data_IF_548074185347
#
_entry.id   IF_548074185347
#
_cell.length_a   1.000
_cell.length_b   1.000
_cell.length_c   1.000
_cell.angle_alpha   90.00
_cell.angle_beta   90.00
_cell.angle_gamma   90.00
#
_symmetry.space_group_name_H-M   'P 1'
#
loop_
_entity.id
_entity.type
_entity.pdbx_description
1 polymer ?
#
# COMPACT_ATOMS: atom_id res chain seq x y z
N UNK A 1 -47.42 -24.68 15.45
CA UNK A 1 -45.97 -24.96 16.55
C UNK A 1 -45.04 -24.86 15.22
N UNK A 2 -45.62 -25.79 14.06
CA UNK A 2 -44.51 -26.19 12.91
C UNK A 2 -43.65 -24.84 12.25
N UNK A 3 -45.20 -23.46 12.03
CA UNK A 3 -44.27 -22.08 11.50
C UNK A 3 -43.65 -21.20 12.29
N UNK A 4 -43.90 -21.35 13.65
CA UNK A 4 -42.57 -21.19 14.55
C UNK A 4 -41.41 -21.43 14.36
N UNK A 5 -41.14 -22.27 14.16
CA UNK A 5 -40.11 -23.74 14.41
C UNK A 5 -38.98 -23.18 13.06
N UNK A 6 -40.28 -23.38 11.95
CA UNK A 6 -39.53 -22.88 10.46
C UNK A 6 -38.74 -21.24 10.83
N UNK A 7 -39.54 -20.13 11.05
CA UNK A 7 -39.23 -19.09 11.19
C UNK A 7 -37.73 -18.55 11.99
N UNK A 8 -38.09 -19.57 13.15
CA UNK A 8 -36.39 -19.76 13.95
C UNK A 8 -35.67 -20.39 13.71
N UNK A 9 -35.52 -21.33 12.41
CA UNK A 9 -34.33 -21.97 11.79
C UNK A 9 -34.03 -21.04 10.55
N UNK A 10 -34.90 -20.17 9.87
CA UNK A 10 -34.67 -19.31 8.71
C UNK A 10 -33.48 -18.05 9.29
N UNK A 11 -34.14 -17.43 10.87
CA UNK A 11 -33.38 -16.20 11.17
C UNK A 11 -32.35 -17.06 11.83
N UNK A 12 -32.19 -18.01 12.34
CA UNK A 12 -30.61 -18.95 12.41
C UNK A 12 -29.49 -18.98 11.72
N UNK A 13 -30.38 -19.31 10.29
CA UNK A 13 -29.51 -19.58 9.18
C UNK A 13 -28.86 -18.26 8.31
N UNK A 14 -29.34 -17.23 8.51
CA UNK A 14 -29.58 -15.89 7.86
C UNK A 14 -28.50 -15.03 8.73
N UNK A 15 -28.31 -15.45 10.27
CA UNK A 15 -27.70 -14.89 11.04
C UNK A 15 -26.17 -15.79 10.74
N UNK A 16 -25.64 -17.00 10.27
CA UNK A 16 -24.74 -17.18 10.37
C UNK A 16 -23.62 -16.97 8.64
N UNK A 17 -24.80 -16.76 7.35
CA UNK A 17 -24.05 -16.50 6.10
C UNK A 17 -23.18 -15.10 6.27
N UNK A 18 -23.38 -14.09 7.11
CA UNK A 18 -22.22 -13.10 7.05
C UNK A 18 -20.70 -13.58 7.67
N UNK A 19 -21.22 -14.48 8.75
CA UNK A 19 -19.89 -15.08 9.29
C UNK A 19 -18.73 -15.82 8.19
N UNK A 20 -19.23 -16.49 7.52
CA UNK A 20 -18.85 -17.41 6.26
C UNK A 20 -18.75 -16.55 5.20
N UNK A 21 -19.05 -15.44 4.99
CA UNK A 21 -18.36 -14.40 3.91
C UNK A 21 -16.58 -14.32 4.12
N UNK A 22 -16.04 -14.94 3.10
CA UNK A 22 -14.80 -14.89 2.67
C UNK A 22 -14.54 -13.64 2.38
N UNK A 23 -13.76 -12.70 3.32
CA UNK A 23 -12.95 -11.40 3.20
C UNK A 23 -12.09 -12.43 1.52
N UNK A 24 -12.18 -10.85 0.44
CA UNK A 24 -11.23 -11.15 -0.89
C UNK A 24 -9.94 -11.07 -0.05
N UNK A 25 -9.26 -11.77 -0.24
CA UNK A 25 -7.73 -11.39 -0.17
C UNK A 25 -7.40 -10.77 -1.29
N UNK A 26 -7.12 -9.30 -1.06
CA UNK A 26 -6.69 -8.47 -2.33
C UNK A 26 -5.14 -8.89 -2.39
N UNK A 27 -4.50 -9.83 -3.08
CA UNK A 27 -3.25 -9.42 -3.31
C UNK A 27 -2.65 -8.82 -4.59
N UNK A 28 -2.00 -7.46 -4.05
CA UNK A 28 -1.98 -6.44 -5.04
C UNK A 28 -0.18 -6.52 -5.48
N UNK A 29 0.47 -7.42 -6.30
CA UNK A 29 1.51 -8.06 -6.10
C UNK A 29 2.48 -6.69 -6.96
N UNK A 30 1.81 -5.24 -6.81
CA UNK A 30 2.38 -3.86 -6.98
C UNK A 30 1.86 -2.83 -6.67
N UNK A 31 2.51 -1.84 -6.87
CA UNK A 31 1.85 -0.68 -6.76
C UNK A 31 2.89 0.41 -7.67
N UNK A 32 1.76 0.97 -8.49
CA UNK A 32 2.17 2.27 -9.33
C UNK A 32 2.05 3.56 -8.96
N UNK A 33 2.87 4.08 -8.84
CA UNK A 33 2.71 5.76 -8.36
C UNK A 33 3.71 6.70 -10.08
N UNK A 34 2.47 7.38 -9.48
CA UNK A 34 2.38 8.76 -10.57
C UNK A 34 2.60 10.09 -10.25
N UNK A 35 3.38 10.77 -9.81
CA UNK A 35 3.68 12.04 -10.12
C UNK A 35 4.89 12.82 -10.30
N UNK A 36 5.42 13.60 -9.28
CA UNK A 36 6.23 14.46 -9.20
C UNK A 36 7.69 14.32 -8.08
N UNK A 37 8.37 15.27 -7.94
CA UNK A 37 9.33 15.20 -7.26
C UNK A 37 9.06 14.67 -5.69
N UNK A 38 8.09 14.60 -5.40
CA UNK A 38 7.90 14.58 -3.55
C UNK A 38 7.12 12.61 -3.72
N UNK A 39 7.34 12.00 -4.76
CA UNK A 39 6.72 10.94 -5.04
C UNK A 39 8.02 9.95 -5.63
N UNK A 40 8.72 10.60 -7.14
CA UNK A 40 10.36 10.33 -6.83
C UNK A 40 10.98 9.36 -6.26
N UNK A 41 10.74 8.42 -6.55
CA UNK A 41 12.28 7.53 -5.59
C UNK A 41 13.64 7.67 -6.16
N UNK A 42 13.51 8.22 -7.21
CA UNK A 42 15.01 8.13 -7.85
C UNK A 42 14.91 8.23 -9.97
N UNK A 43 14.10 7.81 -9.87
CA UNK A 43 13.97 7.86 -11.65
C UNK A 43 13.99 9.05 -11.98
N UNK A 44 14.33 10.44 -11.57
CA UNK A 44 14.22 11.40 -12.47
C UNK A 44 16.04 11.29 -12.29
N UNK A 45 16.51 11.66 -11.17
CA UNK A 45 17.84 11.16 -11.37
C UNK A 45 19.01 10.23 -11.84
N UNK A 46 18.10 8.96 -12.10
CA UNK A 46 18.25 8.19 -13.15
C UNK A 46 18.53 8.08 -14.80
N UNK A 47 17.05 8.88 -14.79
CA UNK A 47 16.95 9.22 -16.16
C UNK A 47 17.87 10.35 -17.10
N UNK A 48 18.01 11.11 -16.33
CA UNK A 48 19.25 12.40 -16.78
C UNK A 48 20.62 11.65 -16.17
N UNK A 49 21.12 11.28 -15.45
CA UNK A 49 22.19 10.34 -14.71
C UNK A 49 23.08 11.71 -13.86
N UNK A 50 21.73 12.46 -13.00
CA UNK A 50 22.11 13.37 -12.04
C UNK A 50 22.43 12.82 -10.72
N UNK A 51 23.01 13.69 -10.09
CA UNK A 51 23.53 13.53 -9.01
C UNK A 51 22.90 14.61 -8.08
N UNK A 52 21.74 14.24 -7.20
CA UNK A 52 21.09 15.08 -6.28
C UNK A 52 22.23 15.17 -5.15
N UNK A 53 22.84 17.12 -4.95
CA UNK A 53 23.73 17.65 -4.15
C UNK A 53 23.09 17.50 -2.63
N UNK A 54 23.75 17.69 -1.18
CA UNK A 54 22.92 17.96 -0.12
C UNK A 54 22.70 18.93 -0.39
N UNK A 55 21.14 18.83 0.44
CA UNK A 55 20.98 18.30 1.67
C UNK A 55 20.47 16.50 1.22
N UNK A 56 19.86 16.37 -0.10
CA UNK A 56 19.10 15.15 -0.40
C UNK A 56 19.61 13.65 -0.12
N UNK A 57 19.47 13.01 1.20
CA UNK A 57 19.80 11.62 1.30
C UNK A 57 20.44 11.92 2.91
N UNK A 58 20.75 13.00 3.21
CA UNK A 58 21.46 12.63 4.66
C UNK A 58 21.01 12.20 5.72
N UNK A 59 20.08 12.87 5.85
CA UNK A 59 19.11 12.78 7.62
C UNK A 59 18.86 11.65 7.43
N UNK A 60 18.17 10.64 7.03
CA UNK A 60 17.41 9.16 6.76
C UNK A 60 18.73 8.22 6.37
N UNK A 61 18.92 8.59 5.34
CA UNK A 61 19.77 7.16 4.29
C UNK A 61 21.37 7.48 4.26
N UNK A 62 21.66 9.03 5.10
CA UNK A 62 23.24 9.15 5.21
C UNK A 62 24.13 8.81 3.73
N UNK A 63 23.06 8.82 2.52
CA UNK A 63 23.85 8.42 1.51
C UNK A 63 22.61 9.45 0.16
N UNK A 64 23.01 10.07 -1.11
CA UNK A 64 22.02 10.19 -1.73
C UNK A 64 21.28 9.08 -2.70
N UNK A 65 20.14 9.20 -3.09
CA UNK A 65 18.99 8.53 -3.16
C UNK A 65 18.54 8.39 -4.71
N UNK A 66 18.86 9.73 -4.70
CA UNK A 66 18.18 10.31 -6.01
C UNK A 66 17.18 10.79 -5.45
N UNK A 67 16.10 10.88 -4.77
CA UNK A 67 15.22 11.05 -4.11
C UNK A 67 15.25 13.33 -4.07
N UNK A 68 14.60 14.24 -3.93
CA UNK A 68 14.37 15.18 -3.72
C UNK A 68 13.70 15.47 -2.31
N UNK A 69 14.34 14.46 -1.15
CA UNK A 69 14.23 14.58 0.00
C UNK A 69 15.44 14.22 0.68
N UNK A 70 15.39 14.77 1.87
CA UNK A 70 16.71 14.29 3.02
C UNK A 70 16.37 13.28 3.61
N UNK A 71 15.17 11.85 3.36
CA UNK A 71 14.53 11.29 3.41
C UNK A 71 13.66 10.55 3.13
N UNK A 72 12.55 9.57 3.79
CA UNK A 72 11.65 8.88 3.29
C UNK A 72 10.43 10.33 2.66
N UNK A 73 9.61 9.56 1.51
CA UNK A 73 8.90 10.46 0.70
C UNK A 73 7.57 9.56 1.55
N UNK A 74 6.61 10.18 0.90
CA UNK A 74 5.24 9.43 1.26
C UNK A 74 4.87 8.21 1.06
N UNK A 75 5.14 7.99 -0.43
CA UNK A 75 4.74 6.43 -0.93
C UNK A 75 5.56 5.74 -0.07
N UNK A 76 7.08 5.67 0.37
CA UNK A 76 7.60 4.52 1.53
C UNK A 76 6.45 4.60 2.73
N UNK A 77 5.89 5.33 3.25
CA UNK A 77 5.14 4.77 4.19
C UNK A 77 3.35 4.21 4.31
N UNK A 78 3.38 4.81 3.09
CA UNK A 78 2.34 3.65 2.15
C UNK A 78 2.32 2.22 1.83
N UNK A 79 4.09 2.29 1.26
CA UNK A 79 3.84 1.25 1.43
C UNK A 79 4.64 -0.12 2.61
N UNK A 80 4.65 0.81 3.80
CA UNK A 80 4.37 -0.07 4.89
C UNK A 80 3.39 -0.52 5.04
N UNK A 81 2.35 -0.10 4.99
CA UNK A 81 0.90 -0.56 4.88
C UNK A 81 0.58 -1.59 4.34
N UNK A 82 1.28 -2.15 3.28
CA UNK A 82 0.90 -3.10 2.08
C UNK A 82 2.30 -3.71 1.48
N UNK A 83 2.72 -5.25 1.80
CA UNK A 83 3.93 -5.81 2.35
C UNK A 83 4.24 -5.99 0.44
N UNK A 84 4.52 -4.91 -0.05
CA UNK A 84 4.43 -5.20 -1.49
C UNK A 84 5.42 -4.23 -1.95
N UNK A 85 6.56 -5.03 -3.10
CA UNK A 85 7.39 -3.74 -3.32
C UNK A 85 7.02 -3.05 -4.38
N UNK A 86 8.18 -1.66 -4.08
CA UNK A 86 7.89 -0.73 -5.36
C UNK A 86 8.05 -1.58 -6.94
N UNK A 87 7.54 -1.99 -7.56
CA UNK A 87 7.91 -1.69 -9.03
C UNK A 87 8.33 -0.92 -9.82
N UNK A 88 9.27 -0.48 -10.18
CA UNK A 88 10.00 0.58 -11.19
C UNK A 88 8.46 0.52 -12.57
#
# INVERSE_FOLDING_TARGET
MARTKTAVQVFTLLSILPFIANSTDFNYPAVFNFGDSNSDTGDFAAGLGLLLDPPYGQTYFKTPTGRFSDGRLIVDFLMKIYPHPLKP
#
